data_IF_649455397716
#
_entry.id   IF_649455397716
#
_cell.length_a   1.000
_cell.length_b   1.000
_cell.length_c   1.000
_cell.angle_alpha   90.00
_cell.angle_beta   90.00
_cell.angle_gamma   90.00
#
_symmetry.space_group_name_H-M   'P 1'
#
loop_
_entity.id
_entity.type
_entity.pdbx_description
1 polymer ?
#
# COMPACT_ATOMS: atom_id res chain seq x y z
N UNK A 1 -9.32 -14.10 6.36
CA UNK A 1 -10.13 -13.47 6.92
C UNK A 1 -10.65 -13.28 4.93
N UNK A 2 -9.54 -12.96 3.99
CA UNK A 2 -10.06 -12.43 2.79
C UNK A 2 -10.72 -13.69 2.32
N UNK A 3 -10.29 -15.23 2.10
CA UNK A 3 -11.10 -16.21 2.01
C UNK A 3 -12.16 -16.31 1.64
N UNK A 4 -13.04 -15.72 2.68
CA UNK A 4 -14.48 -15.69 2.71
C UNK A 4 -14.94 -14.27 2.15
N UNK A 5 -13.88 -13.35 1.61
CA UNK A 5 -15.37 -12.24 0.49
C UNK A 5 -15.35 -12.97 -0.92
N UNK A 6 -16.40 -12.76 -1.19
CA UNK A 6 -16.77 -13.25 -2.42
C UNK A 6 -16.17 -12.10 -3.70
N UNK A 7 -15.62 -11.43 -3.28
CA UNK A 7 -14.49 -10.20 -4.47
C UNK A 7 -13.38 -11.06 -4.52
N UNK A 8 -12.47 -11.50 -3.71
CA UNK A 8 -10.89 -12.07 -3.54
C UNK A 8 -11.08 -13.34 -4.02
N UNK A 9 -10.53 -13.84 -5.31
CA UNK A 9 -10.33 -14.82 -6.24
C UNK A 9 -9.21 -15.21 -5.99
N UNK A 10 -8.45 -16.55 -5.35
CA UNK A 10 -6.93 -16.68 -5.78
C UNK A 10 -6.14 -16.01 -4.90
N UNK A 11 -4.92 -16.24 -4.87
CA UNK A 11 -3.72 -15.89 -4.05
C UNK A 11 -3.36 -14.47 -4.56
N UNK A 12 -3.57 -14.62 -6.20
CA UNK A 12 -2.51 -13.53 -6.84
C UNK A 12 -3.54 -12.09 -6.20
N UNK A 13 -4.95 -12.11 -6.53
CA UNK A 13 -5.51 -11.04 -5.79
C UNK A 13 -5.38 -10.38 -4.39
N UNK A 14 -5.54 -11.66 -3.44
CA UNK A 14 -5.27 -12.07 -2.06
C UNK A 14 -3.88 -10.85 -1.89
N UNK A 15 -2.43 -11.30 -2.70
CA UNK A 15 -1.30 -10.36 -2.73
C UNK A 15 -1.39 -8.97 -2.96
N UNK A 16 -2.56 -8.70 -4.23
CA UNK A 16 -2.26 -7.15 -4.50
C UNK A 16 -3.18 -6.73 -3.95
N UNK A 17 -4.33 -7.47 -3.23
CA UNK A 17 -4.89 -6.76 -2.14
C UNK A 17 -4.08 -6.22 -0.89
N UNK A 18 -3.12 -7.25 -0.58
CA UNK A 18 -2.41 -6.86 0.70
C UNK A 18 -1.67 -5.56 0.31
N UNK A 19 -0.89 -5.46 -0.90
CA UNK A 19 -0.03 -4.72 -1.21
C UNK A 19 -0.20 -3.26 -0.88
N UNK A 20 -1.49 -2.90 -1.46
CA UNK A 20 -1.84 -1.39 -0.79
C UNK A 20 -2.16 -1.29 -0.08
N UNK A 21 -2.48 -2.02 0.75
CA UNK A 21 -2.73 -1.63 2.18
C UNK A 21 -1.59 -1.48 2.94
N UNK A 22 -0.94 -2.66 2.84
CA UNK A 22 0.92 -2.84 3.81
C UNK A 22 1.32 -1.07 2.58
N UNK A 23 1.35 -0.64 1.30
CA UNK A 23 1.83 0.19 1.23
C UNK A 23 1.35 1.61 1.42
N UNK A 24 0.20 1.69 1.63
CA UNK A 24 -0.21 2.90 2.46
C UNK A 24 -0.10 3.05 4.29
N UNK A 25 0.41 2.22 4.81
CA UNK A 25 0.53 2.18 5.96
C UNK A 25 2.13 2.16 6.11
N UNK A 26 2.90 1.60 5.30
CA UNK A 26 4.58 2.57 5.41
C UNK A 26 4.82 3.60 4.62
N UNK A 27 3.70 3.57 3.34
CA UNK A 27 3.82 5.17 3.74
C UNK A 27 3.95 6.47 4.00
N UNK A 28 3.08 6.20 5.05
CA UNK A 28 2.05 7.35 6.04
C UNK A 28 3.03 7.48 6.88
N UNK A 29 3.45 6.16 7.66
CA UNK A 29 4.79 6.22 8.44
C UNK A 29 5.77 6.56 8.18
N UNK A 30 6.10 6.60 6.76
CA UNK A 30 7.32 7.94 6.09
C UNK A 30 7.06 9.34 6.20
N UNK A 31 5.70 9.48 5.86
CA UNK A 31 5.19 10.91 6.00
C UNK A 31 5.84 11.57 7.20
N UNK A 32 5.26 11.10 7.83
CA UNK A 32 5.04 11.22 9.58
C UNK A 32 6.47 11.70 9.86
N UNK A 33 7.53 10.94 9.48
CA UNK A 33 8.89 11.26 9.19
C UNK A 33 9.23 12.69 9.01
N UNK A 34 8.66 12.43 6.97
CA UNK A 34 8.81 13.31 6.79
C UNK A 34 8.56 14.89 7.19
N UNK A 35 7.23 14.81 7.62
CA UNK A 35 6.68 16.31 8.25
C UNK A 35 7.23 16.99 9.65
N UNK A 36 7.77 15.56 9.82
CA UNK A 36 9.01 15.80 11.04
C UNK A 36 9.98 16.60 11.53
N UNK A 37 10.92 16.26 9.55
CA UNK A 37 11.94 16.36 9.62
C UNK A 37 12.09 18.02 8.90
N UNK A 38 11.02 17.93 8.14
CA UNK A 38 11.15 18.97 7.51
C UNK A 38 10.05 19.75 7.40
N UNK A 39 10.19 21.00 7.47
CA UNK A 39 9.11 22.13 8.25
C UNK A 39 8.71 22.63 6.87
N UNK A 40 9.15 22.02 5.32
CA UNK A 40 8.79 22.75 4.15
C UNK A 40 8.09 21.91 3.61
N UNK A 41 7.90 20.28 4.32
CA UNK A 41 6.66 19.17 3.37
C UNK A 41 5.55 19.39 3.45
N UNK A 42 5.02 19.56 2.28
CA UNK A 42 3.61 19.65 2.07
C UNK A 42 3.32 18.12 1.83
N UNK A 43 2.51 17.59 2.42
CA UNK A 43 1.86 16.18 2.06
C UNK A 43 0.74 16.13 0.60
N UNK A 44 0.63 15.83 -0.38
CA UNK A 44 0.04 15.50 -1.61
C UNK A 44 -1.31 14.71 -1.03
N UNK A 45 -1.04 14.13 0.16
CA UNK A 45 -2.22 13.46 0.79
C UNK A 45 -2.97 13.92 1.41
N UNK A 46 -4.31 14.25 1.07
CA UNK A 46 -5.41 15.21 1.80
C UNK A 46 -5.32 14.29 3.44
N UNK A 47 -5.25 14.93 4.37
CA UNK A 47 -5.27 14.33 5.89
C UNK A 47 -6.66 13.36 6.33
N UNK A 48 -7.34 13.71 5.20
CA UNK A 48 -8.71 12.39 5.70
C UNK A 48 -8.46 11.52 4.78
N UNK A 49 -7.08 11.52 3.79
CA UNK A 49 -6.96 10.20 3.24
C UNK A 49 -5.50 9.49 3.60
N UNK A 50 -5.08 9.93 4.63
CA UNK A 50 -3.65 9.52 5.38
C UNK A 50 -4.81 8.15 5.96
N UNK A 51 -3.42 6.85 6.01
CA UNK A 51 -3.81 5.69 6.46
C UNK A 51 -4.11 5.87 8.08
N UNK A 52 -3.11 6.63 8.92
CA UNK A 52 -3.44 7.37 10.34
C UNK A 52 -4.36 7.43 10.72
N UNK A 53 -5.51 8.30 9.35
CA UNK A 53 -6.70 8.53 10.04
C UNK A 53 -8.14 8.15 9.66
N UNK A 54 -7.54 7.24 8.94
CA UNK A 54 -9.49 6.53 8.55
C UNK A 54 -9.23 4.85 8.57
N UNK A 55 -7.94 4.53 8.55
CA UNK A 55 -7.68 2.98 9.01
C UNK A 55 -7.45 2.12 10.44
N UNK A 56 -6.63 3.72 11.29
CA UNK A 56 -6.42 3.38 12.69
C UNK A 56 -7.49 3.40 13.61
N UNK A 57 -7.94 2.27 14.75
CA UNK A 57 -9.16 2.54 15.41
C UNK A 57 -8.36 3.24 16.90
N UNK A 58 -8.78 4.33 16.80
CA UNK A 58 -8.62 5.33 17.92
C UNK A 58 -9.38 5.06 19.14
N UNK A 59 -10.10 4.29 18.99
CA UNK A 59 -10.91 4.04 20.31
C UNK A 59 -12.32 4.70 20.81
N UNK A 60 -12.48 5.81 19.59
CA UNK A 60 -13.78 6.45 19.64
C UNK A 60 -15.25 6.05 19.45
N UNK A 61 -14.86 4.71 19.06
CA UNK A 61 -16.17 3.89 18.11
C UNK A 61 -16.50 4.92 16.88
N UNK A 62 -15.73 5.39 16.09
CA UNK A 62 -15.65 6.41 14.77
C UNK A 62 -15.48 5.51 13.80
N UNK A 63 -14.92 4.04 14.23
CA UNK A 63 -14.01 3.79 12.85
C UNK A 63 -15.17 3.43 11.33
N UNK A 64 -14.86 3.44 10.17
CA UNK A 64 -15.61 3.30 9.15
C UNK A 64 -15.24 1.97 9.20
N UNK A 65 -16.53 1.15 9.12
CA UNK A 65 -16.72 -0.38 8.17
C UNK A 65 -17.58 -0.41 7.33
N UNK A 66 -18.03 -2.15 7.35
CA UNK A 66 -19.36 -2.12 6.10
C UNK A 66 -19.38 -1.15 5.14
N UNK A 67 -20.19 -1.08 4.07
CA UNK A 67 -20.83 -0.26 2.97
C UNK A 67 -19.92 1.09 3.14
N UNK A 68 -19.84 2.30 4.06
CA UNK A 68 -19.24 3.08 3.96
C UNK A 68 -17.65 2.83 4.34
N UNK A 69 -17.08 1.56 4.50
CA UNK A 69 -15.91 2.17 4.31
C UNK A 69 -15.18 1.32 2.84
N UNK A 70 -16.26 0.45 2.34
CA UNK A 70 -15.72 0.40 0.93
C UNK A 70 -16.47 1.73 -0.08
N UNK A 71 -17.60 2.33 0.73
CA UNK A 71 -17.78 3.15 -0.22
C UNK A 71 -16.51 4.10 -0.46
N UNK A 72 -15.69 4.49 1.00
CA UNK A 72 -14.69 5.31 1.22
C UNK A 72 -13.49 5.03 -0.21
N UNK A 73 -13.39 3.61 0.30
CA UNK A 73 -12.31 3.21 -0.45
C UNK A 73 -12.56 3.23 -1.93
N UNK A 74 -13.61 3.08 -2.23
CA UNK A 74 -13.80 2.70 -3.93
C UNK A 74 -13.94 4.06 -4.73
N UNK A 75 -14.69 5.20 -4.01
CA UNK A 75 -15.35 6.25 -4.50
C UNK A 75 -13.87 7.34 -3.94
N UNK A 76 -13.69 7.55 -3.21
CA UNK A 76 -12.61 8.50 -2.66
C UNK A 76 -11.21 8.53 -3.05
N UNK A 77 -10.33 7.24 -2.04
CA UNK A 77 -9.09 6.85 -1.99
C UNK A 77 -8.37 6.73 -2.84
N UNK A 78 -8.88 5.21 -3.76
CA UNK A 78 -8.41 5.08 -4.89
C UNK A 78 -8.52 5.94 -6.03
N UNK A 79 -9.80 6.47 -6.45
CA UNK A 79 -9.77 7.78 -7.54
C UNK A 79 -9.13 8.38 -7.34
N UNK A 80 -8.58 9.29 -6.13
CA UNK A 80 -7.95 10.23 -5.68
C UNK A 80 -6.36 9.25 -5.72
N UNK A 81 -6.05 8.76 -5.53
CA UNK A 81 -4.70 8.12 -5.35
C UNK A 81 -4.32 7.72 -6.90
N UNK A 82 -4.92 7.28 -8.07
CA UNK A 82 -4.95 7.48 -9.27
C UNK A 82 -5.21 8.29 -10.25
N UNK A 83 -5.05 9.79 -9.17
CA UNK A 83 -5.15 11.17 -9.67
C UNK A 83 -6.63 11.61 -10.75
N UNK A 84 -7.94 11.00 -10.34
CA UNK A 84 -8.84 10.92 -10.38
C UNK A 84 -8.89 12.28 -9.91
N UNK A 85 -10.19 13.19 -10.53
CA UNK A 85 -10.83 14.31 -9.24
C UNK A 85 -11.84 13.71 -8.68
N UNK A 86 -11.85 14.17 -7.08
CA UNK A 86 -12.27 13.39 -6.17
C UNK A 86 -13.43 14.98 -5.49
N UNK A 87 -14.77 14.88 -5.14
CA UNK A 87 -15.30 15.53 -3.92
C UNK A 87 -15.01 15.47 -2.63
N UNK A 88 -14.47 15.97 -2.49
CA UNK A 88 -14.14 15.79 -0.53
C UNK A 88 -14.35 17.39 0.58
N UNK A 89 -15.21 17.23 1.15
CA UNK A 89 -15.57 18.37 2.22
C UNK A 89 -15.90 19.67 1.36
N UNK A 90 -16.66 19.30 0.43
CA UNK A 90 -17.00 20.29 -0.61
C UNK A 90 -16.00 21.21 -1.67
N UNK A 91 -15.05 20.41 -1.57
CA UNK A 91 -13.82 20.98 -2.70
C UNK A 91 -13.41 19.74 -3.33
N UNK A 92 -12.87 20.33 -4.41
CA UNK A 92 -12.42 19.43 -6.06
C UNK A 92 -11.42 19.23 -5.58
N UNK A 93 -10.50 17.98 -5.24
CA UNK A 93 -9.38 17.74 -4.96
C UNK A 93 -9.03 16.79 -6.32
N UNK A 94 -7.15 16.67 -6.94
CA UNK A 94 -7.17 15.80 -7.33
C UNK A 94 -5.44 15.44 -7.22
N UNK A 95 -4.92 14.36 -7.12
CA UNK A 95 -3.67 13.98 -6.82
C UNK A 95 -2.97 14.45 -7.76
N UNK A 96 -2.21 15.55 -8.17
CA UNK A 96 -1.43 16.06 -9.05
C UNK A 96 -0.02 16.38 -9.20
N UNK A 97 0.73 15.31 -10.06
CA UNK A 97 2.25 15.35 -9.78
C UNK A 97 3.17 15.66 -11.32
N UNK A 98 4.08 16.67 -10.88
CA UNK A 98 4.53 16.74 -12.36
C UNK A 98 6.78 16.43 -12.35
N UNK A 99 7.23 17.24 -12.96
CA UNK A 99 8.50 16.81 -12.86
C UNK A 99 9.38 17.41 -11.95
N UNK A 100 8.92 18.11 -11.32
CA UNK A 100 9.48 18.94 -9.93
C UNK A 100 8.55 18.34 -8.70
N UNK A 101 8.61 17.24 -8.83
CA UNK A 101 7.42 16.38 -8.03
C UNK A 101 8.44 15.98 -7.21
N UNK A 102 9.33 15.62 -5.85
CA UNK A 102 9.77 14.70 -5.62
C UNK A 102 9.39 13.36 -5.41
N UNK A 103 10.43 12.61 -6.26
CA UNK A 103 10.13 10.83 -5.74
C UNK A 103 9.34 9.97 -5.21
N UNK A 104 10.02 10.65 -3.70
CA UNK A 104 9.13 10.29 -2.18
C UNK A 104 7.38 10.37 -2.40
N UNK A 105 6.71 11.36 -3.27
CA UNK A 105 5.55 11.90 -3.55
C UNK A 105 4.56 11.24 -4.56
N UNK A 106 5.81 11.17 -5.77
CA UNK A 106 5.00 10.28 -7.12
C UNK A 106 5.50 8.60 -7.00
N UNK A 107 5.56 7.83 -5.90
CA UNK A 107 5.87 7.15 -5.98
C UNK A 107 4.15 6.32 -5.30
N UNK A 108 3.59 7.25 -4.61
CA UNK A 108 2.19 7.03 -4.09
C UNK A 108 1.22 6.55 -5.28
N UNK A 109 1.29 7.74 -6.60
CA UNK A 109 0.84 7.57 -7.60
C UNK A 109 0.62 6.22 -8.50
N UNK A 110 2.16 6.23 -8.73
CA UNK A 110 2.65 5.18 -9.63
C UNK A 110 2.24 3.74 -8.89
N UNK A 111 2.22 3.51 -7.71
CA UNK A 111 1.65 2.48 -6.89
C UNK A 111 0.38 2.18 -7.19
N UNK A 112 -0.49 3.10 -7.04
CA UNK A 112 -2.38 3.10 -7.69
C UNK A 112 -2.57 3.13 -8.72
N UNK A 113 -1.54 3.08 -10.08
CA UNK A 113 -2.00 3.22 -10.99
C UNK A 113 -2.86 2.11 -11.80
N UNK A 114 -2.30 0.31 -11.47
CA UNK A 114 -2.75 -0.63 -11.59
C UNK A 114 -3.53 -1.26 -10.66
N UNK A 115 -3.03 -1.01 -9.26
CA UNK A 115 -3.97 -1.24 -7.88
C UNK A 115 -5.37 -0.96 -7.93
N UNK A 116 -6.09 -2.37 -7.69
CA UNK A 116 -7.78 -2.89 -7.33
C UNK A 116 -8.04 -3.01 -5.90
N UNK A 117 -9.27 -2.64 -5.48
CA UNK A 117 -9.58 -3.10 -4.38
C UNK A 117 -10.63 -4.48 -5.12
N UNK A 118 -10.37 -5.07 -4.62
CA UNK A 118 -10.90 -6.50 -4.56
C UNK A 118 -11.88 -6.62 -3.65
N UNK A 119 -12.37 -6.50 -2.93
CA UNK A 119 -13.03 -6.84 -1.26
C UNK A 119 -14.28 -6.14 -1.86
N UNK A 120 -15.44 -7.18 -1.51
CA UNK A 120 -16.58 -6.60 -1.28
C UNK A 120 -17.93 -6.68 0.15
N UNK A 121 -16.88 -7.17 0.92
CA UNK A 121 -17.35 -7.10 2.08
C UNK A 121 -16.72 -6.14 3.34
N UNK A 122 -16.94 -4.77 3.27
CA UNK A 122 -16.21 -3.70 4.35
C UNK A 122 -16.47 -3.92 5.76
N UNK A 123 -16.64 -5.25 6.00
CA UNK A 123 -16.88 -5.89 7.36
C UNK A 123 -15.47 -6.58 7.42
N UNK A 124 -15.28 -7.47 6.43
CA UNK A 124 -13.62 -8.08 6.22
C UNK A 124 -12.45 -7.40 5.71
N UNK A 125 -12.95 -6.16 5.09
CA UNK A 125 -11.76 -5.21 4.54
C UNK A 125 -11.73 -5.01 6.08
N UNK A 126 -12.53 -4.15 7.00
CA UNK A 126 -12.24 -3.62 8.17
C UNK A 126 -11.12 -4.37 8.62
N UNK A 127 -11.51 -6.25 9.05
CA UNK A 127 -11.05 -7.10 9.82
C UNK A 127 -9.60 -7.09 9.13
N UNK A 128 -9.24 -7.25 7.89
CA UNK A 128 -7.96 -7.22 7.39
C UNK A 128 -7.16 -5.92 7.65
N UNK A 129 -7.61 -4.94 7.83
CA UNK A 129 -6.99 -3.45 7.91
C UNK A 129 -6.53 -3.63 9.48
N UNK A 130 -7.25 -3.93 10.62
CA UNK A 130 -7.15 -4.43 11.39
C UNK A 130 -5.80 -5.08 11.87
N UNK A 131 -6.01 -6.46 11.09
CA UNK A 131 -4.76 -7.40 11.37
C UNK A 131 -3.17 -6.31 10.51
N UNK A 132 -3.53 -5.87 9.97
CA UNK A 132 -2.06 -5.17 9.12
C UNK A 132 -1.46 -3.95 10.01
N UNK A 133 -2.28 -3.33 11.12
CA UNK A 133 -2.25 -2.54 12.09
C UNK A 133 -1.47 -2.92 13.05
N UNK A 134 -1.65 -4.47 13.54
CA UNK A 134 -0.64 -4.90 14.29
C UNK A 134 0.52 -4.91 13.95
N UNK A 135 0.55 -5.03 12.70
CA UNK A 135 2.38 -5.10 12.28
C UNK A 135 2.89 -3.68 12.38
N UNK A 136 4.24 -3.92 13.47
CA UNK A 136 5.05 -2.61 13.44
C UNK A 136 6.31 -2.47 12.46
N UNK A 137 6.13 -1.82 11.23
CA UNK A 137 7.31 -1.48 10.28
C UNK A 137 8.02 -0.75 11.05
N UNK A 138 8.30 -0.12 12.03
CA UNK A 138 9.50 0.95 12.46
C UNK A 138 10.23 -0.04 12.67
N UNK A 139 10.59 -1.11 13.64
CA UNK A 139 10.73 -2.86 13.64
C UNK A 139 11.67 -3.07 12.62
N UNK A 140 13.51 -2.82 12.46
CA UNK A 140 13.80 -3.19 11.34
C UNK A 140 13.90 -5.16 11.55
N UNK A 141 13.52 -5.43 12.76
CA UNK A 141 12.82 -7.08 12.46
C UNK A 141 11.75 -7.95 11.70
N UNK A 142 10.76 -6.86 12.18
CA UNK A 142 9.32 -6.98 11.76
C UNK A 142 9.41 -6.62 10.04
N UNK A 143 10.62 -5.98 10.01
CA UNK A 143 10.42 -5.62 7.88
C UNK A 143 10.88 -6.31 7.58
N UNK A 144 12.17 -7.14 8.43
CA UNK A 144 12.95 -8.65 7.65
C UNK A 144 11.40 -9.91 7.40
N UNK A 145 11.13 -10.22 8.40
CA UNK A 145 10.13 -11.17 8.61
C UNK A 145 8.89 -10.70 8.13
N UNK A 146 8.49 -9.34 7.60
CA UNK A 146 7.33 -9.45 6.22
C UNK A 146 8.09 -10.15 5.10
N UNK A 147 9.02 -9.35 5.08
CA UNK A 147 10.15 -9.70 3.46
C UNK A 147 10.08 -11.19 3.65
N UNK A 148 10.26 -11.79 4.09
CA UNK A 148 10.37 -13.45 4.27
C UNK A 148 9.00 -13.68 4.24
N UNK A 149 8.12 -13.69 4.62
CA UNK A 149 6.25 -14.04 4.50
C UNK A 149 6.26 -13.86 3.38
N UNK A 150 6.56 -12.44 2.79
CA UNK A 150 6.16 -12.10 1.09
C UNK A 150 6.62 -12.83 0.55
N UNK A 151 8.20 -13.03 0.28
CA UNK A 151 9.16 -14.48 -0.50
C UNK A 151 8.16 -15.73 -0.56
N UNK A 152 7.73 -16.29 1.10
CA UNK A 152 7.37 -17.90 0.82
C UNK A 152 5.88 -18.08 0.24
N UNK A 153 5.29 -16.34 0.69
CA UNK A 153 3.73 -17.02 -0.26
C UNK A 153 3.79 -16.64 -1.90
N UNK A 154 4.77 -15.68 -2.14
CA UNK A 154 5.34 -15.43 -3.85
C UNK A 154 6.12 -17.21 -4.46
N UNK A 155 6.73 -17.76 -3.59
CA UNK A 155 7.24 -18.81 -4.27
C UNK A 155 6.03 -20.03 -3.75
N UNK A 156 5.12 -20.01 -3.02
CA UNK A 156 4.06 -20.64 -2.97
C UNK A 156 3.24 -20.53 -4.17
N UNK A 157 2.57 -19.17 -4.90
CA UNK A 157 1.86 -19.33 -6.12
C UNK A 157 2.75 -19.38 -6.93
N UNK A 158 4.11 -19.57 -7.22
CA UNK A 158 4.74 -20.52 -8.59
C UNK A 158 4.84 -21.76 -8.58
N UNK A 159 4.75 -21.94 -7.31
CA UNK A 159 4.99 -23.86 -7.46
C UNK A 159 3.34 -24.08 -7.66
N UNK A 160 1.99 -23.38 -7.37
CA UNK A 160 1.03 -23.98 -7.82
C UNK A 160 0.14 -23.72 -9.06
N UNK A 161 1.33 -23.61 -10.16
CA UNK A 161 1.39 -22.64 -11.52
C UNK A 161 0.19 -21.98 -11.85
N UNK A 162 0.05 -21.37 -10.85
CA UNK A 162 -1.50 -20.21 -10.81
C UNK A 162 -1.00 -18.48 -10.95
N UNK A 163 0.67 -18.36 -11.06
CA UNK A 163 1.39 -17.33 -11.29
C UNK A 163 2.04 -17.23 -12.81
N UNK A 164 1.98 -17.13 -14.02
CA UNK A 164 2.85 -16.92 -15.39
C UNK A 164 4.35 -16.37 -15.05
N UNK A 165 4.40 -15.99 -13.71
CA UNK A 165 5.58 -15.00 -13.89
C UNK A 165 6.56 -15.85 -12.56
N UNK A 166 7.06 -15.98 -13.43
CA UNK A 166 8.60 -16.86 -12.52
C UNK A 166 9.41 -15.43 -11.81
N UNK A 167 9.63 -15.58 -10.27
CA UNK A 167 10.63 -14.51 -10.08
C UNK A 167 12.22 -15.16 -9.70
N UNK A 168 13.27 -14.34 -9.85
CA UNK A 168 14.10 -14.50 -9.84
C UNK A 168 14.74 -15.18 -8.61
N UNK A 169 15.84 -16.43 -8.20
CA UNK A 169 16.30 -16.34 -6.79
C UNK A 169 16.67 -15.83 -6.53
N UNK A 170 16.36 -15.25 -5.16
CA UNK A 170 17.40 -13.86 -4.35
C UNK A 170 18.60 -14.23 -4.07
N UNK A 171 19.21 -15.43 -4.89
CA UNK A 171 20.71 -15.38 -4.64
C UNK A 171 21.35 -15.70 -6.06
N UNK A 172 20.47 -15.40 -6.90
CA UNK A 172 21.01 -15.20 -8.14
C UNK A 172 20.61 -13.14 -8.08
N UNK A 173 20.00 -12.48 -7.75
CA UNK A 173 19.73 -11.44 -7.70
C UNK A 173 20.48 -10.91 -6.54
N UNK A 174 21.19 -11.35 -5.69
CA UNK A 174 22.35 -10.99 -5.04
C UNK A 174 23.22 -11.25 -5.63
N UNK A 175 24.15 -12.02 -6.39
CA UNK A 175 25.12 -12.20 -7.11
C UNK A 175 24.87 -10.98 -8.30
N UNK A 176 24.09 -11.17 -8.99
CA UNK A 176 23.93 -9.95 -10.15
C UNK A 176 24.19 -8.28 -9.49
N UNK A 177 23.52 -8.17 -8.63
CA UNK A 177 24.26 -6.80 -7.74
C UNK A 177 25.84 -6.88 -6.95
N UNK A 178 26.18 -8.26 -6.36
CA UNK A 178 27.59 -8.25 -6.02
C UNK A 178 28.59 -8.10 -7.46
N UNK A 179 28.00 -8.55 -8.66
CA UNK A 179 29.05 -8.43 -9.87
C UNK A 179 28.91 -7.02 -10.46
N UNK A 180 27.86 -6.43 -10.63
CA UNK A 180 27.40 -4.82 -11.16
C UNK A 180 27.83 -3.78 -9.89
N UNK A 181 28.14 -4.61 -8.50
CA UNK A 181 28.31 -2.95 -7.67
C UNK A 181 27.76 -1.67 -7.77
N UNK A 182 26.35 -1.75 -7.95
CA UNK A 182 25.84 -0.38 -8.33
C UNK A 182 26.28 0.87 -7.63
N UNK A 183 26.46 1.73 -7.80
CA UNK A 183 26.92 3.28 -6.43
C UNK A 183 25.64 4.01 -6.24
N UNK A 184 25.87 4.84 -4.97
CA UNK A 184 24.23 5.87 -5.02
C UNK A 184 24.78 7.05 -6.41
N UNK A 185 23.41 6.74 -6.79
CA UNK A 185 23.52 7.76 -7.90
C UNK A 185 23.20 7.22 -9.44
N UNK A 186 23.85 5.73 -9.83
CA UNK A 186 23.31 5.60 -10.79
C UNK A 186 22.53 4.79 -11.14
N UNK A 187 21.66 4.26 -12.04
CA UNK A 187 20.29 3.92 -13.10
C UNK A 187 21.03 2.88 -13.27
N UNK A 188 20.10 1.69 -12.34
CA UNK A 188 20.54 -0.07 -12.88
C UNK A 188 18.91 -0.21 -14.01
#
# INVERSE_FOLDING_TARGET
IMRNDAGVDGDAQRISQMTWMFFLKVYDAKEEEWEFYDEKYVSLIPDELKWRNWAVDDKSNNVMTGEKLLSFVNNLLFPYLKGNEIELNGKKLRFEINETTPLKQRIARYVFEDAQNYMKDGVLLRQVINVINEVDFSEYKERHEFGTIYETILKSLQSAGNAGEFYTPRAVTDFMVQMIAPKLGESV
#
